data_IF_189358312795
#
_entry.id   IF_189358312795
#
_cell.length_a   1.000
_cell.length_b   1.000
_cell.length_c   1.000
_cell.angle_alpha   90.00
_cell.angle_beta   90.00
_cell.angle_gamma   90.00
#
_symmetry.space_group_name_H-M   'P 1'
#
loop_
_entity.id
_entity.type
_entity.pdbx_description
1 polymer ?
#
# COMPACT_ATOMS: atom_id res chain seq x y z
N UNK A 1 -31.92 -27.00 -44.92
CA UNK A 1 -31.97 -27.36 -45.78
C UNK A 1 -30.19 -27.90 -45.68
N UNK A 2 -30.18 -29.13 -45.40
CA UNK A 2 -28.99 -29.77 -45.14
C UNK A 2 -27.80 -29.21 -44.49
N UNK A 3 -27.79 -29.99 -43.02
CA UNK A 3 -26.14 -30.60 -42.28
C UNK A 3 -25.31 -31.48 -43.41
N UNK A 4 -24.09 -31.28 -43.30
CA UNK A 4 -23.02 -32.00 -43.15
C UNK A 4 -21.45 -31.52 -42.53
N UNK A 5 -21.07 -31.92 -42.06
CA UNK A 5 -20.63 -33.28 -40.73
C UNK A 5 -19.54 -33.79 -41.66
N UNK A 6 -17.79 -32.86 -41.11
CA UNK A 6 -16.83 -34.16 -41.65
C UNK A 6 -16.03 -34.11 -40.61
N UNK A 7 -15.67 -35.48 -40.08
CA UNK A 7 -14.53 -36.03 -39.17
C UNK A 7 -14.03 -36.69 -39.55
N UNK A 8 -12.63 -37.29 -40.09
CA UNK A 8 -11.90 -38.18 -39.76
C UNK A 8 -10.51 -37.76 -39.28
N UNK A 9 -9.71 -38.58 -37.86
CA UNK A 9 -8.79 -39.37 -37.63
C UNK A 9 -8.20 -39.88 -38.89
N UNK A 10 -6.78 -39.74 -38.80
CA UNK A 10 -6.07 -39.84 -37.19
C UNK A 10 -4.64 -40.59 -37.56
N UNK A 11 -3.60 -40.09 -36.81
CA UNK A 11 -2.07 -40.71 -36.85
C UNK A 11 -1.35 -40.20 -36.21
N UNK A 12 -1.36 -41.26 -34.86
CA UNK A 12 -0.47 -41.20 -34.04
C UNK A 12 0.75 -41.90 -34.64
N UNK A 13 2.26 -41.67 -34.29
CA UNK A 13 3.47 -42.49 -34.20
C UNK A 13 4.03 -41.75 -32.99
N UNK A 14 4.45 -42.88 -32.39
CA UNK A 14 5.37 -43.12 -31.33
C UNK A 14 6.71 -43.36 -31.69
N UNK A 15 7.96 -43.01 -31.45
CA UNK A 15 9.58 -42.91 -31.44
C UNK A 15 10.10 -41.87 -31.39
N UNK A 16 11.30 -42.04 -30.14
CA UNK A 16 11.34 -43.20 -29.15
C UNK A 16 12.03 -42.39 -27.58
N UNK A 17 12.08 -42.86 -26.76
CA UNK A 17 13.04 -42.20 -25.67
C UNK A 17 14.33 -42.25 -25.39
N UNK A 18 15.27 -41.38 -25.26
CA UNK A 18 16.76 -41.79 -24.93
C UNK A 18 16.37 -41.61 -23.39
N UNK A 19 17.51 -42.32 -22.73
CA UNK A 19 17.61 -42.71 -21.31
C UNK A 19 18.76 -41.65 -20.93
N UNK A 20 18.98 -41.51 -19.62
CA UNK A 20 20.06 -40.48 -19.28
C UNK A 20 21.65 -40.74 -19.46
N UNK A 21 22.51 -40.19 -20.33
CA UNK A 21 23.86 -40.31 -19.39
C UNK A 21 23.92 -40.35 -18.25
N UNK A 22 25.63 -41.06 -17.98
CA UNK A 22 25.81 -41.55 -16.80
C UNK A 22 26.75 -40.20 -16.29
N UNK A 23 27.59 -40.59 -15.01
CA UNK A 23 27.87 -39.41 -14.28
C UNK A 23 29.55 -39.78 -14.67
N UNK A 24 29.79 -38.70 -15.01
CA UNK A 24 31.98 -38.44 -14.70
C UNK A 24 32.38 -37.91 -14.16
N UNK A 25 32.69 -38.24 -13.05
CA UNK A 25 33.78 -38.01 -11.68
C UNK A 25 35.16 -37.08 -11.82
N UNK A 26 35.29 -36.01 -11.58
CA UNK A 26 36.74 -35.91 -10.86
C UNK A 26 37.89 -34.93 -12.26
N UNK A 27 38.56 -34.18 -11.62
CA UNK A 27 39.08 -34.33 -10.43
C UNK A 27 39.60 -32.71 -9.44
N UNK A 28 39.35 -32.41 -8.33
CA UNK A 28 39.68 -31.41 -7.49
C UNK A 28 41.18 -30.96 -8.08
N UNK A 29 41.55 -29.55 -8.39
CA UNK A 29 42.83 -29.19 -7.81
C UNK A 29 42.93 -28.11 -7.06
N UNK A 30 43.00 -28.31 -6.18
CA UNK A 30 43.75 -27.30 -5.01
C UNK A 30 44.83 -26.18 -5.23
N UNK A 31 44.74 -24.73 -5.24
CA UNK A 31 45.84 -24.06 -4.67
C UNK A 31 45.35 -22.97 -3.71
N UNK A 32 46.14 -22.52 -2.88
CA UNK A 32 47.17 -22.50 -2.22
C UNK A 32 46.64 -21.15 -1.93
N UNK A 33 46.56 -20.90 -0.68
CA UNK A 33 46.35 -19.25 -0.37
C UNK A 33 47.83 -18.89 0.17
N UNK A 34 48.56 -17.66 -0.43
CA UNK A 34 49.79 -17.22 0.53
C UNK A 34 49.57 -15.89 -0.38
N UNK A 35 49.31 -14.71 0.27
CA UNK A 35 49.26 -12.95 -0.38
C UNK A 35 49.34 -12.41 0.64
N UNK A 36 49.10 -12.30 1.88
CA UNK A 36 48.83 -10.87 2.83
C UNK A 36 49.54 -9.46 1.77
N UNK A 37 48.10 -9.27 2.40
CA UNK A 37 48.38 -7.24 2.32
C UNK A 37 47.02 -6.80 3.32
N UNK A 38 47.73 -6.46 4.66
CA UNK A 38 47.15 -5.30 5.24
C UNK A 38 45.74 -5.19 5.73
N UNK A 39 45.28 -5.62 6.99
CA UNK A 39 44.36 -5.13 7.91
C UNK A 39 45.43 -3.59 8.36
N UNK A 40 44.56 -2.56 7.98
CA UNK A 40 44.37 -1.09 8.62
C UNK A 40 42.87 -1.13 9.19
N UNK A 41 42.81 -0.49 10.57
CA UNK A 41 41.26 -0.37 11.37
C UNK A 41 41.09 0.54 10.95
N UNK A 42 40.15 0.81 10.71
CA UNK A 42 39.57 2.43 10.09
C UNK A 42 38.39 2.55 11.54
N UNK A 43 39.50 3.19 11.88
CA UNK A 43 38.55 3.65 13.41
C UNK A 43 37.72 5.28 12.88
N UNK A 44 37.07 5.51 12.05
CA UNK A 44 36.52 6.70 11.61
C UNK A 44 35.39 7.27 12.90
N UNK A 45 35.55 7.57 13.60
CA UNK A 45 34.77 7.93 15.37
C UNK A 45 33.73 9.03 14.05
N UNK A 46 32.47 9.03 14.23
CA UNK A 46 31.42 9.46 13.58
C UNK A 46 31.80 10.53 15.06
N UNK A 47 32.13 11.47 14.78
CA UNK A 47 31.69 13.19 15.83
C UNK A 47 30.38 13.39 15.59
N UNK A 48 29.51 12.88 16.50
CA UNK A 48 27.85 13.09 16.68
C UNK A 48 27.95 14.40 17.31
N UNK A 49 27.75 15.52 16.21
CA UNK A 49 27.40 16.65 16.63
C UNK A 49 26.22 16.55 17.73
N UNK A 50 26.45 17.34 19.17
CA UNK A 50 25.15 17.62 20.28
C UNK A 50 24.22 18.63 19.65
N UNK A 51 22.88 17.73 19.92
CA UNK A 51 21.93 19.11 19.65
C UNK A 51 22.18 19.88 20.84
N UNK A 52 22.24 21.35 20.25
CA UNK A 52 21.81 22.44 21.39
C UNK A 52 20.03 22.09 22.32
N UNK A 53 20.85 22.70 23.68
CA UNK A 53 19.11 22.35 24.12
C UNK A 53 18.57 23.86 23.77
N UNK A 54 17.02 23.09 23.12
CA UNK A 54 16.38 24.63 23.23
C UNK A 54 15.35 24.65 24.73
N UNK A 55 15.22 25.72 25.04
CA UNK A 55 14.54 26.03 26.16
C UNK A 55 13.05 25.70 26.41
N UNK A 56 13.05 24.69 27.42
CA UNK A 56 11.12 24.32 27.53
C UNK A 56 10.55 24.89 27.92
N UNK A 57 9.29 25.43 27.02
CA UNK A 57 8.57 25.91 27.81
C UNK A 57 7.12 25.56 28.55
N UNK A 58 7.44 26.71 29.99
CA UNK A 58 6.76 26.59 31.25
C UNK A 58 5.18 25.81 30.74
N UNK A 59 4.84 24.71 31.30
CA UNK A 59 3.37 24.71 31.46
C UNK A 59 3.25 25.11 32.89
N UNK A 60 2.29 26.65 32.28
CA UNK A 60 1.39 27.29 33.76
C UNK A 60 0.26 26.24 33.35
N UNK A 61 0.15 25.40 34.85
CA UNK A 61 -1.28 24.51 35.06
C UNK A 61 -2.13 25.44 35.42
N UNK A 62 -3.34 25.81 34.83
CA UNK A 62 -4.56 26.71 35.38
C UNK A 62 -4.93 26.08 36.38
N UNK A 63 -4.80 26.08 37.66
CA UNK A 63 -6.01 25.64 38.77
C UNK A 63 -7.20 26.33 38.49
N UNK A 64 -8.04 25.30 38.45
CA UNK A 64 -9.71 25.61 38.94
C UNK A 64 -9.29 25.29 40.22
N UNK A 65 -10.14 25.98 40.71
CA UNK A 65 -10.41 26.40 42.52
C UNK A 65 -11.69 24.88 42.88
N UNK A 66 -11.40 24.03 43.53
CA UNK A 66 -12.10 23.11 44.63
C UNK A 66 -13.21 24.48 45.40
N UNK A 67 -14.88 24.17 44.78
CA UNK A 67 -15.57 24.26 45.24
C UNK A 67 -16.00 23.47 46.61
N UNK A 68 -15.81 23.76 47.74
CA UNK A 68 -16.19 22.86 49.05
C UNK A 68 -17.90 23.72 49.07
N UNK A 69 -18.82 22.12 49.42
CA UNK A 69 -19.94 23.14 49.36
C UNK A 69 -20.14 22.27 51.28
N UNK A 70 -20.47 23.25 52.23
CA UNK A 70 -20.55 22.63 53.39
C UNK A 70 -21.92 21.75 53.89
N UNK A 71 -21.55 20.95 54.38
CA UNK A 71 -22.94 20.02 55.23
C UNK A 71 -24.22 20.66 56.05
N UNK A 72 -25.19 20.59 55.42
CA UNK A 72 -25.97 21.43 56.31
C UNK A 72 -26.85 19.43 56.15
N UNK A 73 -27.14 19.51 57.75
CA UNK A 73 -28.15 18.60 58.28
C UNK A 73 -29.34 19.65 58.06
N UNK A 74 -30.56 19.08 57.87
CA UNK A 74 -31.80 19.71 58.40
C UNK A 74 -32.50 18.49 57.44
N UNK A 75 -33.74 17.82 58.61
CA UNK A 75 -34.72 17.71 58.44
C UNK A 75 -35.69 16.39 57.61
N UNK A 76 -35.61 15.23 57.92
CA UNK A 76 -36.24 14.27 57.51
C UNK A 76 -37.51 14.67 57.21
N UNK A 77 -37.94 14.24 55.88
CA UNK A 77 -39.11 14.01 55.63
C UNK A 77 -39.38 12.31 55.25
N UNK A 78 -40.87 11.82 56.80
CA UNK A 78 -41.46 11.02 55.90
C UNK A 78 -41.54 9.59 55.25
N UNK A 79 -41.53 8.37 56.05
CA UNK A 79 -41.40 7.18 55.50
C UNK A 79 -42.51 6.50 54.62
N UNK A 80 -42.98 7.00 53.29
CA UNK A 80 -43.59 6.19 52.14
C UNK A 80 -44.04 6.76 50.84
N UNK A 81 -42.70 6.38 50.17
CA UNK A 81 -42.68 6.30 48.79
C UNK A 81 -41.33 5.29 48.39
N UNK A 82 -41.85 4.02 47.75
CA UNK A 82 -40.91 3.42 47.38
C UNK A 82 -40.37 3.97 45.99
N UNK A 83 -39.62 4.64 45.76
CA UNK A 83 -38.52 4.99 44.47
C UNK A 83 -38.44 3.75 43.42
N UNK A 84 -38.97 4.03 42.38
CA UNK A 84 -39.19 3.29 41.13
C UNK A 84 -37.96 2.26 40.85
N UNK A 85 -37.74 0.98 41.46
CA UNK A 85 -36.41 0.36 40.87
C UNK A 85 -36.28 -0.07 39.60
N UNK A 86 -35.43 0.63 39.10
CA UNK A 86 -35.33 0.64 37.01
C UNK A 86 -34.87 -0.95 37.62
N UNK A 87 -35.68 -2.25 36.55
CA UNK A 87 -35.12 -3.52 36.23
C UNK A 87 -33.65 -3.89 36.38
N UNK A 88 -33.23 -4.22 36.85
CA UNK A 88 -31.75 -4.84 37.02
C UNK A 88 -32.06 -5.71 35.49
N UNK A 89 -30.55 -4.92 34.77
CA UNK A 89 -30.38 -5.54 33.20
C UNK A 89 -30.07 -6.79 33.60
N UNK A 90 -30.42 -8.19 32.95
CA UNK A 90 -30.19 -9.33 33.10
C UNK A 90 -28.80 -9.82 32.70
N UNK A 91 -27.94 -9.03 31.96
CA UNK A 91 -26.64 -9.27 31.33
C UNK A 91 -25.94 -8.87 32.57
N UNK A 92 -26.12 -8.01 33.51
CA UNK A 92 -25.23 -7.41 34.33
C UNK A 92 -24.65 -8.45 35.37
N UNK A 93 -23.74 -9.50 35.44
CA UNK A 93 -23.08 -10.09 36.34
C UNK A 93 -22.13 -9.55 37.01
N UNK A 94 -22.54 -9.56 38.14
CA UNK A 94 -22.02 -8.96 39.42
C UNK A 94 -20.67 -9.46 39.80
N UNK A 95 -19.57 -8.64 39.68
CA UNK A 95 -17.82 -9.22 39.42
C UNK A 95 -18.15 -9.65 40.78
N UNK A 96 -17.14 -10.85 41.27
CA UNK A 96 -17.26 -11.52 42.86
C UNK A 96 -16.64 -10.63 43.26
N UNK A 97 -16.80 -10.29 44.49
CA UNK A 97 -16.11 -9.13 45.52
C UNK A 97 -14.74 -9.80 45.49
N UNK A 98 -14.07 -8.84 45.55
CA UNK A 98 -12.36 -9.03 46.19
C UNK A 98 -12.29 -10.03 47.05
N UNK A 99 -11.71 -10.92 46.73
CA UNK A 99 -11.67 -12.08 48.04
C UNK A 99 -12.30 -13.36 48.27
N UNK A 100 -13.66 -13.08 47.47
CA UNK A 100 -14.53 -14.39 47.11
C UNK A 100 -14.10 -15.47 46.78
N UNK A 101 -14.55 -16.82 46.95
CA UNK A 101 -14.43 -17.82 46.62
C UNK A 101 -14.38 -17.76 44.78
N UNK A 102 -13.98 -18.25 44.09
CA UNK A 102 -14.61 -18.14 42.75
C UNK A 102 -15.35 -19.61 42.62
N UNK A 103 -16.36 -19.44 41.55
CA UNK A 103 -17.17 -20.71 41.17
C UNK A 103 -16.22 -21.86 40.60
N UNK A 104 -16.72 -22.98 41.05
CA UNK A 104 -16.05 -24.32 40.47
C UNK A 104 -15.40 -24.25 38.33
N UNK A 105 -16.33 -23.09 38.00
CA UNK A 105 -16.08 -23.16 37.01
C UNK A 105 -15.15 -22.20 36.66
N UNK A 106 -14.29 -21.55 37.18
CA UNK A 106 -13.21 -20.69 37.44
C UNK A 106 -12.32 -21.18 36.31
N UNK A 107 -11.76 -22.61 36.66
CA UNK A 107 -10.71 -22.93 36.49
C UNK A 107 -10.74 -23.37 35.11
N UNK A 108 -12.50 -23.71 34.43
CA UNK A 108 -13.08 -24.00 33.03
C UNK A 108 -13.37 -22.47 31.90
N UNK A 109 -12.68 -21.55 33.13
CA UNK A 109 -13.09 -19.76 32.06
C UNK A 109 -11.30 -20.49 31.61
N UNK A 110 -10.78 -21.59 30.65
CA UNK A 110 -10.36 -21.00 29.31
C UNK A 110 -11.17 -19.91 28.70
N UNK A 111 -11.07 -18.99 28.78
CA UNK A 111 -10.96 -17.35 28.08
C UNK A 111 -9.22 -17.95 27.16
N UNK A 112 -9.45 -18.78 26.34
CA UNK A 112 -8.52 -18.59 25.11
C UNK A 112 -9.36 -17.72 24.11
N UNK A 113 -8.78 -16.19 24.26
CA UNK A 113 -9.40 -14.99 23.70
C UNK A 113 -9.05 -15.40 22.15
N UNK A 114 -10.10 -14.42 21.23
CA UNK A 114 -10.29 -15.01 20.09
C UNK A 114 -9.41 -15.01 19.35
N UNK A 115 -7.98 -14.54 19.93
CA UNK A 115 -7.07 -14.51 19.16
C UNK A 115 -5.96 -15.78 18.96
N UNK A 116 -6.27 -16.54 19.73
CA UNK A 116 -5.88 -18.39 19.97
C UNK A 116 -6.58 -18.94 18.84
N UNK A 117 -7.35 -18.59 18.25
CA UNK A 117 -8.00 -19.26 17.13
C UNK A 117 -7.49 -18.62 15.71
N UNK A 118 -6.41 -17.66 16.14
CA UNK A 118 -5.74 -17.15 14.72
C UNK A 118 -4.76 -17.98 14.08
N UNK A 119 -4.10 -19.35 14.44
CA UNK A 119 -3.34 -20.08 13.97
C UNK A 119 -2.10 -19.58 13.70
N UNK A 120 -1.56 -20.58 13.63
CA UNK A 120 0.23 -19.79 12.94
C UNK A 120 -0.16 -19.99 12.25
N UNK A 121 0.56 -19.23 11.44
CA UNK A 121 0.86 -18.56 10.29
C UNK A 121 1.49 -18.35 9.90
N UNK A 122 2.65 -18.59 8.34
CA UNK A 122 3.47 -17.72 8.05
C UNK A 122 3.71 -17.30 6.51
N UNK A 123 4.88 -16.26 6.02
CA UNK A 123 4.15 -15.66 4.78
C UNK A 123 6.29 -14.96 4.59
N UNK A 124 6.09 -14.14 3.80
CA UNK A 124 7.39 -13.38 3.16
C UNK A 124 6.90 -12.21 2.66
N UNK A 125 7.99 -11.22 3.42
CA UNK A 125 7.98 -9.83 2.89
C UNK A 125 8.60 -9.70 1.72
N UNK A 126 7.53 -9.22 0.49
CA UNK A 126 8.88 -8.79 -0.40
C UNK A 126 8.13 -7.82 -1.48
N UNK A 127 8.54 -6.77 -1.92
CA UNK A 127 7.65 -5.43 -2.16
C UNK A 127 7.27 -5.75 -3.80
N UNK A 128 6.50 -5.08 -4.48
CA UNK A 128 5.96 -5.80 -6.00
C UNK A 128 7.12 -5.59 -6.71
N UNK A 129 7.88 -4.06 -6.29
CA UNK A 129 9.21 -3.62 -7.28
C UNK A 129 10.14 -4.44 -7.37
N UNK A 130 10.50 -4.77 -6.46
CA UNK A 130 11.35 -6.21 -6.31
C UNK A 130 10.97 -7.82 -7.37
N UNK A 131 9.40 -7.99 -7.59
CA UNK A 131 9.62 -9.18 -8.32
C UNK A 131 10.18 -8.61 -9.78
N UNK A 132 10.67 -10.05 -10.72
CA UNK A 132 11.14 -9.58 -12.36
C UNK A 132 10.33 -9.54 -13.08
N UNK A 133 10.61 -8.71 -14.13
CA UNK A 133 9.74 -8.51 -15.24
C UNK A 133 10.51 -7.48 -16.13
N UNK A 134 10.01 -7.50 -17.30
CA UNK A 134 10.92 -7.25 -18.45
C UNK A 134 11.35 -5.89 -18.25
N UNK A 135 10.05 -5.06 -17.69
CA UNK A 135 9.99 -3.23 -17.53
C UNK A 135 10.69 -2.76 -16.83
N UNK A 136 12.13 -3.55 -16.45
CA UNK A 136 12.57 -2.32 -15.03
C UNK A 136 12.51 -2.57 -13.72
N UNK A 137 11.35 -2.85 -13.60
CA UNK A 137 10.46 -3.03 -12.11
C UNK A 137 9.36 -4.00 -12.14
N UNK A 138 9.56 -4.83 -11.34
CA UNK A 138 8.13 -5.70 -10.84
C UNK A 138 7.02 -4.72 -11.05
N UNK A 139 5.95 -5.34 -11.09
CA UNK A 139 4.74 -4.82 -11.46
C UNK A 139 3.32 -5.71 -10.83
N UNK A 140 2.47 -5.24 -10.70
CA UNK A 140 0.77 -5.84 -10.04
C UNK A 140 0.66 -6.40 -11.28
N UNK A 141 1.38 -7.66 -12.60
CA UNK A 141 1.03 -8.36 -13.55
C UNK A 141 1.39 -9.67 -13.25
N UNK A 142 1.47 -10.29 -14.32
CA UNK A 142 1.78 -12.12 -14.33
C UNK A 142 2.65 -12.68 -13.50
N UNK A 143 3.86 -11.93 -13.26
CA UNK A 143 5.04 -12.07 -11.83
C UNK A 143 4.23 -11.84 -10.16
N UNK A 144 3.18 -10.90 -10.24
CA UNK A 144 2.77 -10.97 -9.10
C UNK A 144 2.01 -11.94 -8.54
N UNK A 145 1.30 -12.89 -9.56
CA UNK A 145 0.23 -14.19 -9.57
C UNK A 145 1.13 -15.17 -9.77
N UNK A 146 1.91 -15.18 -10.22
CA UNK A 146 2.95 -16.48 -10.17
C UNK A 146 3.68 -16.26 -9.05
N UNK A 147 3.97 -15.20 -8.12
CA UNK A 147 4.48 -15.36 -6.79
C UNK A 147 3.25 -15.54 -5.90
N UNK A 148 2.30 -15.33 -5.80
CA UNK A 148 1.18 -15.61 -4.88
C UNK A 148 1.12 -17.57 -5.26
N UNK A 149 0.69 -17.40 -6.53
CA UNK A 149 0.62 -19.25 -7.00
C UNK A 149 2.14 -20.03 -5.97
N UNK A 150 3.13 -19.31 -6.25
CA UNK A 150 4.79 -19.92 -5.11
C UNK A 150 4.33 -20.00 -3.67
N UNK A 151 3.72 -18.55 -3.04
CA UNK A 151 3.47 -19.11 -1.94
C UNK A 151 2.12 -19.55 -1.35
N UNK A 152 1.40 -20.10 -1.87
CA UNK A 152 0.43 -20.81 -1.67
C UNK A 152 0.76 -22.37 -2.31
N UNK A 153 1.60 -22.80 -2.88
CA UNK A 153 1.90 -23.85 -2.79
C UNK A 153 3.12 -24.38 -1.98
N UNK A 154 3.64 -23.07 -1.79
CA UNK A 154 4.93 -23.10 0.22
C UNK A 154 3.89 -23.27 1.34
N UNK A 155 2.77 -23.43 1.04
CA UNK A 155 1.75 -23.17 1.94
C UNK A 155 1.52 -21.51 3.18
N UNK A 156 1.68 -20.47 2.43
CA UNK A 156 2.07 -19.75 3.48
C UNK A 156 0.82 -18.93 3.16
N UNK A 157 0.77 -17.97 4.06
CA UNK A 157 -0.69 -17.09 3.75
C UNK A 157 -0.62 -16.17 4.49
N UNK A 158 0.51 -15.08 4.22
CA UNK A 158 0.81 -13.92 4.00
C UNK A 158 1.95 -13.57 3.54
N UNK A 159 1.66 -12.31 2.81
CA UNK A 159 2.52 -11.36 1.86
C UNK A 159 2.53 -10.28 2.71
N UNK A 160 3.78 -9.62 2.52
CA UNK A 160 4.04 -8.35 3.75
C UNK A 160 4.61 -7.93 2.47
N UNK A 161 3.58 -6.06 2.49
CA UNK A 161 4.69 -5.40 1.58
C UNK A 161 4.91 -3.95 2.28
N UNK A 162 6.19 -3.37 1.88
CA UNK A 162 6.11 -1.90 2.28
C UNK A 162 4.70 -1.20 1.67
N UNK A 163 5.06 0.36 1.97
CA UNK A 163 3.74 1.06 1.75
C UNK A 163 3.97 1.11 -0.25
N UNK A 164 3.02 1.10 -0.43
CA UNK A 164 2.15 1.18 -2.00
C UNK A 164 2.88 2.41 -2.87
N UNK A 165 2.48 3.81 -1.80
CA UNK A 165 2.25 5.00 -1.76
C UNK A 165 3.16 5.56 -3.35
N UNK A 166 3.07 6.61 -4.06
CA UNK A 166 4.34 7.28 -5.26
C UNK A 166 5.39 7.63 -4.18
N UNK A 167 6.13 7.14 -4.76
CA UNK A 167 7.71 7.54 -4.14
C UNK A 167 7.86 8.94 -4.52
N UNK A 168 8.86 9.88 -3.67
CA UNK A 168 9.02 11.15 -3.90
C UNK A 168 10.26 10.53 -4.76
N UNK A 169 10.30 11.76 -6.04
CA UNK A 169 11.10 11.51 -7.03
C UNK A 169 12.51 11.79 -7.06
N UNK A 170 12.88 12.63 -6.00
CA UNK A 170 14.30 11.98 -5.29
C UNK A 170 15.00 11.03 -4.94
N UNK A 171 14.15 10.67 -4.55
CA UNK A 171 14.40 9.31 -3.13
C UNK A 171 14.04 7.79 -3.63
N UNK A 172 12.96 7.81 -4.33
CA UNK A 172 12.13 6.83 -4.41
C UNK A 172 11.63 5.79 -3.34
N UNK A 173 11.88 6.73 -2.14
CA UNK A 173 12.02 5.75 -0.90
C UNK A 173 9.99 5.43 -0.46
N UNK A 174 9.50 4.44 -0.33
CA UNK A 174 8.31 4.22 -0.10
C UNK A 174 7.77 4.64 0.94
N UNK A 175 8.62 5.18 1.73
CA UNK A 175 8.07 5.39 3.35
C UNK A 175 8.15 7.41 3.06
N UNK A 176 8.80 7.88 2.03
CA UNK A 176 8.65 9.23 1.71
C UNK A 176 7.82 9.42 0.56
N UNK A 177 6.39 9.04 0.71
CA UNK A 177 5.10 8.94 -0.43
C UNK A 177 4.46 10.44 -0.96
N UNK A 178 4.55 10.94 -2.06
CA UNK A 178 3.85 12.19 -2.35
C UNK A 178 2.20 12.25 -2.00
N UNK A 179 1.65 11.55 -1.19
CA UNK A 179 0.43 10.91 -1.16
C UNK A 179 0.17 9.91 -0.09
N UNK A 180 -0.84 10.07 0.52
CA UNK A 180 -1.14 8.82 1.89
C UNK A 180 -2.22 7.35 1.01
N UNK A 181 -2.69 8.30 0.22
CA UNK A 181 -3.65 6.88 -0.41
C UNK A 181 -3.48 6.43 -1.97
N UNK A 182 -3.24 7.54 -2.58
CA UNK A 182 -2.76 6.87 -3.94
C UNK A 182 -1.77 5.51 -4.01
N UNK A 183 -2.06 5.02 -4.81
CA UNK A 183 -1.43 3.92 -5.79
C UNK A 183 -0.12 4.48 -6.69
N UNK A 184 1.49 4.20 -6.18
CA UNK A 184 2.54 3.93 -7.26
C UNK A 184 2.30 3.41 -8.84
N UNK A 185 1.97 4.65 -9.46
CA UNK A 185 1.92 4.32 -10.77
C UNK A 185 3.05 3.32 -11.92
N UNK A 186 4.18 3.41 -10.84
CA UNK A 186 5.18 2.66 -11.59
C UNK A 186 4.96 0.70 -10.99
N UNK A 187 4.31 0.32 -10.31
CA UNK A 187 3.55 -0.71 -10.55
C UNK A 187 2.46 -0.82 -11.49
N UNK A 188 1.50 -0.54 -12.17
CA UNK A 188 0.99 -0.85 -13.11
C UNK A 188 0.92 -1.50 -13.90
N UNK A 189 0.62 -2.81 -14.34
CA UNK A 189 1.16 -3.67 -14.97
C UNK A 189 1.15 -3.29 -16.65
N UNK A 190 2.04 -3.10 -17.42
CA UNK A 190 2.21 -2.78 -19.06
C UNK A 190 1.34 -4.19 -19.99
N UNK A 191 1.63 -5.05 -19.54
CA UNK A 191 0.97 -6.26 -19.83
C UNK A 191 -0.47 -6.62 -19.91
N UNK A 192 -1.18 -5.93 -18.21
CA UNK A 192 -2.42 -5.82 -18.07
C UNK A 192 -2.85 -5.28 -19.17
N UNK A 193 -2.51 -3.78 -19.53
CA UNK A 193 -2.73 -2.37 -20.02
C UNK A 193 -2.80 -3.02 -21.37
N UNK A 194 -2.10 -3.53 -22.13
CA UNK A 194 -1.83 -4.08 -23.58
C UNK A 194 -3.30 -5.20 -23.29
N UNK A 195 -3.66 -6.22 -22.91
CA UNK A 195 -4.18 -7.43 -23.42
C UNK A 195 -5.77 -6.62 -22.86
N UNK A 196 -5.89 -6.00 -22.23
CA UNK A 196 -7.16 -4.89 -22.07
C UNK A 196 -7.58 -3.57 -23.21
N UNK A 197 -6.02 -3.82 -24.30
CA UNK A 197 -6.34 -2.95 -25.21
C UNK A 197 -6.34 -1.68 -25.33
N UNK A 198 -5.65 -1.25 -24.16
CA UNK A 198 -5.30 0.50 -23.60
C UNK A 198 -3.99 0.76 -24.04
N UNK A 199 -3.24 -0.33 -24.15
CA UNK A 199 -1.94 -0.41 -25.13
C UNK A 199 -1.54 -1.06 -26.01
N UNK A 200 -1.24 -0.95 -27.13
CA UNK A 200 -0.72 -1.29 -28.01
C UNK A 200 0.41 -2.47 -27.55
N UNK A 201 0.64 -3.28 -28.38
CA UNK A 201 2.00 -4.80 -28.08
C UNK A 201 3.41 -3.86 -28.74
N UNK A 202 3.14 -2.88 -29.53
CA UNK A 202 4.39 -2.34 -29.86
C UNK A 202 4.64 -1.05 -28.94
N UNK A 203 4.17 -0.45 -28.39
CA UNK A 203 4.21 0.82 -26.84
C UNK A 203 5.38 -0.04 -25.74
N UNK A 204 4.97 -1.37 -25.43
CA UNK A 204 6.04 -1.71 -25.02
C UNK A 204 7.32 -1.25 -24.86
N UNK A 205 7.93 -0.64 -23.80
CA UNK A 205 9.44 0.11 -23.51
C UNK A 205 10.65 -1.14 -23.76
N UNK A 206 11.12 -0.69 -24.80
CA UNK A 206 12.68 -1.98 -25.18
C UNK A 206 13.73 -0.88 -24.29
N UNK A 207 14.85 -1.95 -24.53
CA UNK A 207 16.09 -1.64 -23.46
C UNK A 207 15.88 -1.38 -22.26
N UNK A 208 14.83 -1.71 -20.89
CA UNK A 208 15.27 -1.69 -19.54
C UNK A 208 15.59 -3.29 -19.11
N UNK A 209 16.36 -3.51 -18.10
CA UNK A 209 16.59 -4.63 -17.72
C UNK A 209 15.66 -5.37 -16.93
N UNK A 210 15.71 -6.39 -17.03
CA UNK A 210 14.36 -7.36 -16.73
C UNK A 210 14.91 -7.83 -15.29
N UNK A 211 16.16 -7.27 -14.88
CA UNK A 211 16.74 -7.94 -13.60
C UNK A 211 17.80 -7.22 -12.78
N UNK A 212 17.61 -7.04 -11.55
CA UNK A 212 18.60 -6.28 -10.63
C UNK A 212 17.88 -5.41 -9.95
N UNK A 213 18.79 -4.06 -9.64
CA UNK A 213 18.31 -2.91 -9.28
C UNK A 213 17.94 -2.26 -10.15
N UNK A 214 16.62 -1.65 -9.17
CA UNK A 214 15.39 -1.13 -10.28
C UNK A 214 16.26 0.65 -10.56
N UNK A 215 16.63 1.14 -11.99
CA UNK A 215 16.43 2.34 -12.33
C UNK A 215 15.33 2.77 -11.86
N UNK A 216 14.74 3.35 -10.99
CA UNK A 216 13.77 3.97 -10.76
C UNK A 216 13.17 5.28 -11.77
N UNK A 217 14.43 6.14 -12.25
CA UNK A 217 14.55 7.03 -13.03
C UNK A 217 14.00 6.65 -14.61
N UNK A 218 14.90 5.67 -15.08
CA UNK A 218 15.09 5.15 -16.22
C UNK A 218 13.38 4.80 -16.64
N UNK A 219 12.99 3.80 -15.54
CA UNK A 219 11.54 3.29 -15.60
C UNK A 219 10.60 4.48 -15.60
N UNK A 220 10.14 5.08 -14.62
CA UNK A 220 9.84 6.87 -14.36
C UNK A 220 9.46 7.02 -15.99
N UNK A 221 10.74 7.27 -16.45
CA UNK A 221 10.97 7.99 -18.00
C UNK A 221 10.27 7.23 -19.13
N UNK A 222 10.34 5.84 -19.21
CA UNK A 222 9.87 5.04 -19.82
C UNK A 222 7.81 4.67 -19.78
N UNK A 223 7.71 4.57 -18.61
CA UNK A 223 6.24 4.09 -18.27
C UNK A 223 5.22 5.36 -17.85
N UNK A 224 5.63 6.44 -17.32
CA UNK A 224 4.49 7.17 -17.25
C UNK A 224 4.02 8.27 -18.41
N UNK A 225 5.15 8.06 -19.80
CA UNK A 225 4.12 8.51 -20.85
C UNK A 225 3.41 7.42 -21.27
N UNK A 226 3.53 6.11 -21.69
CA UNK A 226 2.42 5.35 -21.31
C UNK A 226 1.58 4.71 -20.55
N UNK A 227 1.49 5.07 -19.22
CA UNK A 227 0.11 5.54 -18.40
C UNK A 227 -0.26 6.42 -18.92
N UNK A 228 -0.05 7.37 -18.86
CA UNK A 228 -0.67 8.92 -19.76
C UNK A 228 -1.45 8.70 -21.36
N UNK A 229 -0.66 8.01 -22.20
CA UNK A 229 -1.75 7.26 -23.26
C UNK A 229 -2.70 6.00 -23.15
N UNK A 230 -2.72 5.03 -21.97
CA UNK A 230 -3.46 4.60 -21.54
C UNK A 230 -4.28 5.13 -20.98
N UNK A 231 -4.52 6.25 -20.30
CA UNK A 231 -5.60 7.12 -19.23
C UNK A 231 -6.56 7.90 -20.42
N UNK A 232 -5.60 8.34 -21.25
CA UNK A 232 -6.41 9.09 -22.55
C UNK A 232 -6.78 8.09 -23.25
N UNK A 233 -6.59 6.89 -23.84
CA UNK A 233 -7.22 6.15 -23.98
C UNK A 233 -8.61 5.54 -23.46
N UNK A 234 -8.51 5.23 -22.24
CA UNK A 234 -9.48 5.06 -21.48
C UNK A 234 -10.57 5.94 -21.25
N UNK A 235 -10.24 7.46 -20.89
CA UNK A 235 -11.22 8.71 -20.97
C UNK A 235 -11.72 9.27 -22.49
N UNK A 236 -11.18 8.92 -23.58
CA UNK A 236 -11.53 9.45 -24.94
C UNK A 236 -12.06 8.16 -25.86
N UNK A 237 -11.88 7.16 -25.42
CA UNK A 237 -12.57 5.85 -26.53
C UNK A 237 -13.78 5.23 -26.45
N UNK A 238 -14.40 5.20 -27.28
CA UNK A 238 -15.82 4.28 -27.21
C UNK A 238 -15.95 3.23 -26.68
N UNK A 239 -15.13 2.63 -27.28
CA UNK A 239 -15.16 1.16 -26.67
C UNK A 239 -14.75 0.50 -25.02
N UNK A 240 -13.93 1.39 -24.74
CA UNK A 240 -13.72 1.39 -23.39
C UNK A 240 -15.53 2.23 -22.08
N UNK A 241 -16.17 2.14 -22.82
CA UNK A 241 -17.46 2.81 -22.09
C UNK A 241 -18.03 2.44 -20.90
N UNK A 242 -17.44 0.98 -20.68
CA UNK A 242 -17.73 0.24 -19.50
C UNK A 242 -17.03 0.56 -19.03
N UNK A 243 -15.29 0.32 -19.17
CA UNK A 243 -14.60 0.72 -17.90
C UNK A 243 -14.21 2.15 -17.31
N UNK A 244 -14.64 3.02 -18.55
CA UNK A 244 -15.01 4.57 -17.63
C UNK A 244 -16.05 4.56 -16.63
N UNK A 245 -17.40 3.65 -17.02
CA UNK A 245 -18.53 3.68 -15.70
C UNK A 245 -17.67 3.13 -14.43
N UNK A 246 -16.76 2.28 -14.38
CA UNK A 246 -16.42 1.52 -13.43
C UNK A 246 -15.42 2.74 -13.06
N UNK A 247 -14.78 3.24 -13.62
CA UNK A 247 -13.70 4.29 -13.22
C UNK A 247 -14.39 5.98 -12.86
N UNK A 248 -15.48 6.15 -13.36
CA UNK A 248 -16.33 6.71 -12.45
C UNK A 248 -16.76 6.53 -11.25
N UNK A 249 -17.55 5.32 -10.87
CA UNK A 249 -17.33 4.38 -9.49
C UNK A 249 -16.69 4.69 -8.58
N UNK A 250 -15.80 4.49 -9.00
CA UNK A 250 -14.30 4.12 -8.37
C UNK A 250 -14.18 5.89 -7.87
N UNK A 251 -14.10 6.96 -8.55
CA UNK A 251 -13.90 8.45 -8.36
C UNK A 251 -15.02 8.70 -7.45
N UNK A 252 -16.26 8.41 -7.64
CA UNK A 252 -17.28 8.88 -6.42
C UNK A 252 -17.13 7.96 -5.20
N UNK A 253 -16.51 6.73 -5.27
CA UNK A 253 -16.50 6.31 -3.75
C UNK A 253 -15.05 6.53 -2.79
N UNK A 254 -14.09 7.34 -3.89
CA UNK A 254 -12.87 7.71 -3.39
C UNK A 254 -12.53 8.99 -3.36
N UNK A 255 -13.16 9.95 -1.91
CA UNK A 255 -13.08 11.48 -1.95
C UNK A 255 -11.57 11.99 -1.87
N UNK A 256 -11.08 11.41 -1.65
CA UNK A 256 -9.62 11.91 -1.54
C UNK A 256 -8.64 12.05 -2.77
N UNK A 257 -9.34 11.65 -3.79
CA UNK A 257 -8.71 11.20 -5.49
C UNK A 257 -8.54 12.74 -5.91
N UNK A 258 -9.93 13.16 -5.45
CA UNK A 258 -9.65 15.24 -6.25
C UNK A 258 -8.91 16.18 -5.93
N UNK A 259 -8.60 16.01 -4.30
CA UNK A 259 -7.35 16.99 -3.72
C UNK A 259 -6.26 16.13 -4.38
N UNK A 260 -6.02 15.09 -4.14
CA UNK A 260 -4.72 14.43 -4.57
C UNK A 260 -4.46 14.61 -6.45
N UNK A 261 -5.63 14.28 -6.83
CA UNK A 261 -5.21 14.99 -8.27
C UNK A 261 -4.85 16.81 -8.72
N UNK A 262 -5.55 17.47 -7.73
CA UNK A 262 -5.89 18.89 -7.75
C UNK A 262 -3.82 19.45 -7.04
N UNK A 263 -3.91 18.58 -6.39
CA UNK A 263 -2.80 19.03 -5.69
C UNK A 263 -1.11 18.39 -6.80
N UNK A 264 -1.56 17.34 -7.43
CA UNK A 264 -0.30 17.19 -8.38
C UNK A 264 0.06 17.73 -9.47
N UNK A 265 -1.97 18.73 -10.10
CA UNK A 265 -1.36 19.61 -11.37
C UNK A 265 -1.04 20.33 -10.76
N UNK A 266 -1.16 21.54 -9.27
CA UNK A 266 -0.81 22.39 -9.32
C UNK A 266 0.77 22.10 -8.99
N UNK A 267 1.40 21.23 -8.31
CA UNK A 267 2.44 21.34 -7.93
C UNK A 267 3.50 21.06 -9.30
N UNK A 268 3.15 20.78 -10.53
CA UNK A 268 3.37 20.92 -11.77
C UNK A 268 3.70 21.76 -12.64
N UNK A 269 2.73 22.91 -11.98
CA UNK A 269 2.71 24.38 -12.84
C UNK A 269 4.38 25.04 -12.47
N UNK A 270 4.86 25.83 -13.66
CA UNK A 270 5.66 26.39 -13.60
C UNK A 270 6.33 27.20 -12.44
N UNK A 271 4.87 27.94 -11.90
CA UNK A 271 5.31 29.29 -10.76
C UNK A 271 5.00 28.70 -9.51
N UNK A 272 4.70 27.14 -9.58
CA UNK A 272 4.87 26.64 -8.09
C UNK A 272 5.84 25.14 -8.10
N UNK A 273 6.70 24.83 -9.32
CA UNK A 273 7.19 23.77 -9.21
C UNK A 273 8.75 23.90 -8.41
N UNK A 274 9.37 22.53 -7.65
CA UNK A 274 10.16 22.42 -6.95
C UNK A 274 9.86 24.02 -5.68
N UNK A 275 8.45 23.80 -5.47
CA UNK A 275 8.05 24.41 -4.09
C UNK A 275 7.04 23.97 -3.49
N UNK A 276 7.15 23.79 -2.12
CA UNK A 276 6.31 22.91 -1.33
C UNK A 276 5.30 23.93 -0.69
N UNK A 277 4.04 23.31 -0.73
CA UNK A 277 2.99 24.20 -1.04
C UNK A 277 2.43 25.35 0.04
N UNK A 278 3.28 25.38 1.18
CA UNK A 278 3.51 26.66 2.31
C UNK A 278 4.21 27.65 1.59
N UNK A 279 4.97 27.48 0.60
CA UNK A 279 5.46 28.71 0.10
C UNK A 279 4.21 28.66 -1.43
N UNK A 280 3.60 28.28 -1.68
CA UNK A 280 2.33 28.32 -2.65
C UNK A 280 1.26 29.83 -2.29
N UNK A 281 0.79 30.17 -3.34
CA UNK A 281 0.19 31.66 -3.15
C UNK A 281 -1.10 31.57 -2.32
N UNK A 282 -1.21 32.71 -1.75
CA UNK A 282 -1.77 32.46 -0.08
C UNK A 282 -3.31 31.63 -0.53
N UNK A 283 -4.25 32.24 -1.63
CA UNK A 283 -5.15 31.78 -2.04
C UNK A 283 -5.30 30.11 -2.08
N UNK A 284 -4.06 29.78 -2.51
CA UNK A 284 -4.31 28.24 -3.02
C UNK A 284 -3.91 27.41 -1.70
N UNK A 285 -2.66 27.78 -0.96
CA UNK A 285 -2.04 27.52 0.34
C UNK A 285 -3.18 27.24 1.06
N UNK A 286 -4.53 28.40 1.33
CA UNK A 286 -5.12 28.23 2.61
C UNK A 286 -6.43 28.17 1.81
N UNK A 287 -6.17 27.40 0.55
CA UNK A 287 -7.56 26.42 -0.13
C UNK A 287 -8.93 27.39 -0.57
N UNK A 288 -8.70 28.44 -0.51
CA UNK A 288 -9.72 29.38 -0.43
C UNK A 288 -10.37 28.42 -1.64
N UNK A 289 -12.67 28.94 -1.28
CA UNK A 289 -13.24 28.37 -2.58
C UNK A 289 -13.05 28.69 -3.57
N UNK A 290 -12.64 29.86 -4.21
CA UNK A 290 -12.97 30.73 -5.08
C UNK A 290 -11.69 29.99 -5.83
N UNK A 291 -10.91 30.14 -5.79
CA UNK A 291 -9.35 29.93 -6.09
C UNK A 291 -9.24 28.40 -6.40
N UNK A 292 -9.59 27.68 -5.93
CA UNK A 292 -9.64 26.20 -5.21
C UNK A 292 -10.81 25.64 -6.80
N UNK A 293 -11.74 26.38 -6.87
CA UNK A 293 -12.72 26.59 -8.16
C UNK A 293 -12.07 26.62 -9.34
N UNK A 294 -11.39 27.69 -9.10
CA UNK A 294 -10.95 27.99 -10.94
C UNK A 294 -9.25 26.95 -11.08
N UNK A 295 -9.26 26.62 -10.00
CA UNK A 295 -7.51 25.83 -10.10
C UNK A 295 -8.12 24.60 -10.74
N UNK A 296 -9.45 23.77 -10.10
CA UNK A 296 -10.08 22.92 -10.61
C UNK A 296 -10.90 23.06 -12.31
N UNK A 297 -11.31 23.93 -12.34
CA UNK A 297 -11.55 24.38 -14.17
C UNK A 297 -10.25 24.61 -14.92
N UNK A 298 -9.31 25.02 -14.52
CA UNK A 298 -8.03 25.32 -14.87
C UNK A 298 -7.65 24.20 -15.48
N UNK A 299 -7.61 22.91 -14.32
CA UNK A 299 -6.76 21.32 -14.62
C UNK A 299 -7.35 20.60 -14.72
N UNK A 300 -8.81 20.63 -15.15
CA UNK A 300 -10.01 18.97 -15.07
C UNK A 300 -9.23 17.92 -16.38
N UNK A 301 -8.29 18.38 -17.20
CA UNK A 301 -7.43 17.58 -17.75
C UNK A 301 -6.74 17.12 -17.21
N UNK A 302 -5.91 17.62 -16.73
CA UNK A 302 -4.99 16.60 -16.09
C UNK A 302 -5.83 16.17 -14.39
N UNK A 303 -6.84 16.48 -13.97
CA UNK A 303 -7.22 16.11 -12.55
C UNK A 303 -7.88 14.71 -13.10
N UNK A 304 -8.81 14.74 -14.76
CA UNK A 304 -9.25 13.35 -15.10
C UNK A 304 -7.95 12.72 -15.37
N UNK A 305 -7.14 12.75 -16.32
CA UNK A 305 -6.03 11.57 -16.55
C UNK A 305 -5.18 11.35 -15.25
N UNK A 306 -4.89 11.88 -14.05
CA UNK A 306 -4.12 11.50 -12.54
C UNK A 306 -5.49 10.59 -12.02
N UNK A 307 -6.70 10.75 -11.62
CA UNK A 307 -7.91 10.11 -11.95
C UNK A 307 -8.04 8.70 -12.34
N UNK A 308 -7.67 8.98 -13.75
CA UNK A 308 -7.46 7.88 -14.50
C UNK A 308 -6.32 6.68 -14.58
N UNK A 309 -5.44 7.28 -13.99
CA UNK A 309 -4.06 6.24 -13.71
C UNK A 309 -3.94 6.12 -12.32
N UNK A 310 -4.91 6.32 -11.69
CA UNK A 310 -4.85 5.99 -10.30
C UNK A 310 -5.73 5.17 -9.63
N UNK A 311 -7.00 5.13 -11.15
CA UNK A 311 -8.24 3.78 -11.81
C UNK A 311 -7.22 2.35 -11.85
N UNK A 312 -6.52 2.92 -12.72
CA UNK A 312 -5.82 1.50 -13.80
C UNK A 312 -4.79 0.48 -12.45
#
# INVERSE_FOLDING_TARGET
MQLTSSRLQGATERIGAHAPAQRGSRPRAGASYAGSVGLAPCTARAAWHQPNPLPSPQRQCLHSPRRSMSARCAATPDASSPAPTAPADPGAQRAAPLGARLGAAYDSLSNMPDWAAKGRRAGVILHPTSLPGPYGIGELGPEALAFLDWLAAAGMQCWQVLPLVPPDPEYFSPYSGLDANCGNPLLISLDALITEGLLAKSDAPAGLKASGDVDFAAVAAAKLPLLSKAAQALLTEPRFAALRASLKRFRASNPWIEDSALFDALRKRPDLENKEWWFWPEPLRLREAGAIKKARAAHAAEIDEFVAVQFL
#
